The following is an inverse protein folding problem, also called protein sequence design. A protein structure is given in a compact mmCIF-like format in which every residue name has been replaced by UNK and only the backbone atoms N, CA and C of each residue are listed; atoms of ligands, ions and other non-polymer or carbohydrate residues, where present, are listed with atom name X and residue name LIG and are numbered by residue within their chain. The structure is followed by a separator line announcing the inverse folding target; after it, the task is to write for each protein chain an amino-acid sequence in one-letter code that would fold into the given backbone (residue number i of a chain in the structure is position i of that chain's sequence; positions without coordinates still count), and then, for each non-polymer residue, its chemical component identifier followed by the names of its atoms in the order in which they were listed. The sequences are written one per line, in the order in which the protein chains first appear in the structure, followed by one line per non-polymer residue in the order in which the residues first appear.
data_IF_377517556752
#
_entry.id   IF_377517556752
#
_cell.length_a   1.000
_cell.length_b   1.000
_cell.length_c   1.000
_cell.angle_alpha   90.00
_cell.angle_beta   90.00
_cell.angle_gamma   90.00
#
_symmetry.space_group_name_H-M   'P 1'
#
loop_
_entity.id
_entity.type
_entity.pdbx_description
1 polymer ?
#
# COMPACT_ATOMS: atom_id res chain seq x y z
N UNK A 1 9.24 9.56 38.38
CA UNK A 1 8.33 8.89 37.25
C UNK A 1 9.44 8.34 35.93
N UNK A 2 9.69 7.08 36.08
CA UNK A 2 11.21 6.42 35.43
C UNK A 2 10.76 6.74 34.05
N UNK A 3 12.27 7.02 33.63
CA UNK A 3 12.32 7.00 32.04
C UNK A 3 11.63 6.19 31.13
N UNK A 4 11.52 4.87 31.48
CA UNK A 4 10.82 3.44 30.87
C UNK A 4 9.47 4.08 31.16
N UNK A 5 8.79 4.37 32.07
CA UNK A 5 7.38 4.90 32.25
C UNK A 5 6.93 5.51 31.02
N UNK A 6 7.56 6.77 31.41
CA UNK A 6 7.47 7.98 29.77
C UNK A 6 7.49 7.10 28.67
N UNK A 7 8.49 6.36 28.23
CA UNK A 7 8.81 5.50 27.10
C UNK A 7 7.57 4.75 26.86
N UNK A 8 7.41 4.18 27.39
CA UNK A 8 5.85 3.20 27.60
C UNK A 8 4.83 3.99 27.42
N UNK A 9 4.40 5.27 27.66
CA UNK A 9 3.37 5.50 27.10
C UNK A 9 3.43 6.71 26.47
N UNK A 10 4.44 6.74 26.23
CA UNK A 10 4.70 7.75 24.50
C UNK A 10 4.48 6.62 23.50
N UNK A 11 4.65 5.35 23.60
CA UNK A 11 4.78 3.94 22.46
C UNK A 11 3.34 3.90 21.90
N UNK A 12 2.77 4.14 23.75
CA UNK A 12 1.06 3.48 23.92
C UNK A 12 0.42 4.51 22.94
N UNK A 13 0.69 5.84 23.22
CA UNK A 13 -0.26 6.82 23.14
C UNK A 13 0.17 6.75 21.37
N UNK A 14 1.55 6.06 20.08
CA UNK A 14 1.51 6.61 19.19
C UNK A 14 0.88 5.31 18.76
N UNK A 15 0.78 4.13 19.31
CA UNK A 15 -0.36 2.44 18.77
C UNK A 15 -1.95 3.22 18.68
N UNK A 16 -2.11 4.06 19.66
CA UNK A 16 -3.47 4.11 19.53
C UNK A 16 -3.80 5.26 18.87
N UNK A 17 -3.32 6.66 18.41
CA UNK A 17 -2.98 7.32 17.38
C UNK A 17 -3.45 6.77 16.30
N UNK A 18 -2.31 5.76 15.65
CA UNK A 18 -2.64 5.06 14.77
C UNK A 18 -2.93 4.24 13.77
N UNK A 19 -3.94 3.60 15.37
CA UNK A 19 -4.98 2.59 15.54
C UNK A 19 -6.41 3.56 15.15
N UNK A 20 -6.42 4.62 15.78
CA UNK A 20 -7.57 5.25 15.38
C UNK A 20 -7.93 6.38 14.47
N UNK A 21 -6.41 6.63 13.66
CA UNK A 21 -6.24 7.69 12.36
C UNK A 21 -7.07 6.11 11.49
N UNK A 22 -6.37 5.01 11.48
CA UNK A 22 -6.38 3.81 10.74
C UNK A 22 -8.15 3.41 10.16
N UNK A 23 -8.68 3.27 11.36
CA UNK A 23 -9.95 3.33 11.34
C UNK A 23 -11.41 4.33 11.17
N UNK A 24 -10.79 5.64 11.20
CA UNK A 24 -11.54 6.80 10.98
C UNK A 24 -11.01 6.96 9.65
N UNK A 25 -10.04 6.96 8.85
CA UNK A 25 -9.61 7.45 7.82
C UNK A 25 -9.68 6.20 6.63
N UNK A 26 -8.77 4.91 7.17
CA UNK A 26 -8.30 4.11 6.13
C UNK A 26 -9.48 3.06 5.77
N UNK A 27 -10.78 2.49 6.72
CA UNK A 27 -11.27 1.96 7.00
C UNK A 27 -12.84 2.04 6.51
N UNK A 28 -13.04 3.81 6.36
CA UNK A 28 -14.14 4.40 6.07
C UNK A 28 -14.53 4.56 4.52
N UNK A 29 -15.61 4.19 3.73
CA UNK A 29 -16.16 4.47 3.02
C UNK A 29 -16.02 6.56 2.36
N UNK A 30 -15.29 6.77 1.84
CA UNK A 30 -15.15 8.44 1.89
C UNK A 30 -15.46 9.13 0.47
N UNK A 31 -16.47 10.00 0.26
CA UNK A 31 -16.89 10.54 -1.07
C UNK A 31 -15.77 10.80 -2.12
N UNK A 32 -14.76 11.52 -0.96
CA UNK A 32 -13.59 12.42 -1.56
C UNK A 32 -12.64 11.66 -2.07
N UNK A 33 -12.75 10.15 -2.19
CA UNK A 33 -11.68 9.10 -2.87
C UNK A 33 -12.04 9.05 -4.02
N UNK A 34 -13.38 9.53 -4.84
CA UNK A 34 -13.63 9.40 -6.13
C UNK A 34 -14.05 7.94 -6.43
N UNK A 35 -14.66 6.91 -5.96
CA UNK A 35 -15.01 5.23 -6.02
C UNK A 35 -15.49 5.20 -4.21
N UNK A 36 -16.36 4.03 -4.32
CA UNK A 36 -17.04 3.45 -3.75
C UNK A 36 -15.88 2.51 -2.85
N UNK A 37 -16.60 2.41 -1.27
CA UNK A 37 -15.66 1.80 -0.35
C UNK A 37 -14.87 2.54 0.00
N UNK A 38 -14.14 1.42 1.18
CA UNK A 38 -13.07 2.19 1.46
C UNK A 38 -11.74 2.90 1.56
N UNK A 39 -11.02 3.65 2.12
CA UNK A 39 -10.19 4.58 1.18
C UNK A 39 -8.96 3.03 0.88
N UNK A 40 -8.99 2.42 1.99
CA UNK A 40 -8.01 0.85 1.68
C UNK A 40 -8.82 -0.05 2.47
N UNK A 41 -9.10 -1.09 1.15
CA UNK A 41 -9.63 -2.12 0.99
C UNK A 41 -8.93 -3.50 2.44
N UNK A 42 -7.85 -3.30 2.77
CA UNK A 42 -7.28 -4.12 2.89
C UNK A 42 -7.05 -4.21 4.90
N UNK A 43 -7.30 -3.11 5.09
CA UNK A 43 -6.46 -2.52 6.69
C UNK A 43 -8.03 -2.87 7.44
N UNK A 44 -8.57 -2.75 7.36
CA UNK A 44 -9.96 -2.89 8.17
C UNK A 44 -9.75 -4.82 8.67
N UNK A 45 -9.36 -5.78 7.13
CA UNK A 45 -9.29 -7.14 7.33
C UNK A 45 -8.39 -7.67 7.90
N UNK A 46 -7.12 -6.62 7.89
CA UNK A 46 -5.84 -6.86 8.43
C UNK A 46 -5.74 -6.63 10.05
N UNK A 47 -6.36 -5.44 10.31
CA UNK A 47 -6.77 -5.04 12.03
C UNK A 47 -7.15 -5.95 13.10
N UNK A 48 -8.33 -6.63 12.29
CA UNK A 48 -9.36 -7.80 12.78
C UNK A 48 -9.07 -9.16 12.48
N UNK A 49 -7.48 -9.42 12.23
CA UNK A 49 -6.64 -10.59 12.22
C UNK A 49 -4.99 -10.67 12.56
N UNK A 50 -4.95 -9.12 13.74
CA UNK A 50 -3.97 -8.99 13.71
C UNK A 50 -3.01 -9.07 12.86
N UNK A 51 -3.03 -8.74 12.05
CA UNK A 51 -2.04 -8.84 10.92
C UNK A 51 -1.32 -7.29 10.52
N UNK A 52 -1.33 -6.46 11.49
CA UNK A 52 -0.51 -5.15 11.90
C UNK A 52 0.59 -5.25 12.53
N UNK A 53 1.76 -5.28 12.42
CA UNK A 53 3.27 -4.95 13.28
C UNK A 53 3.53 -3.50 12.78
N UNK A 54 3.62 -2.83 14.41
CA UNK A 54 4.37 -1.43 14.55
C UNK A 54 5.47 -1.25 15.07
N UNK A 55 6.68 -1.13 14.44
CA UNK A 55 7.72 -0.46 14.95
C UNK A 55 7.94 0.67 14.99
N UNK A 56 8.20 1.26 16.23
CA UNK A 56 8.93 2.59 16.15
C UNK A 56 10.18 2.64 16.55
N UNK A 57 11.05 3.76 15.50
CA UNK A 57 12.02 4.64 15.66
C UNK A 57 11.91 5.44 17.04
N UNK A 58 13.01 4.95 17.77
CA UNK A 58 13.17 5.83 18.88
C UNK A 58 14.02 6.83 18.95
N UNK A 59 13.77 8.33 19.74
CA UNK A 59 15.24 8.80 19.98
C UNK A 59 14.47 10.20 19.75
N UNK A 60 14.82 11.02 20.47
CA UNK A 60 14.43 12.64 19.75
C UNK A 60 14.66 13.40 18.91
N UNK A 61 15.82 13.56 18.18
CA UNK A 61 16.39 13.28 17.07
C UNK A 61 16.85 12.30 16.35
N UNK A 62 15.65 11.69 14.92
CA UNK A 62 15.87 10.27 14.14
C UNK A 62 17.04 10.69 13.44
N UNK A 63 17.92 9.55 13.72
CA UNK A 63 19.55 10.21 12.78
C UNK A 63 19.12 9.48 11.14
N UNK A 64 19.04 9.84 9.95
CA UNK A 64 18.84 9.41 8.93
C UNK A 64 19.43 8.00 8.36
N UNK A 65 20.42 7.71 8.47
CA UNK A 65 21.55 6.42 8.60
C UNK A 65 20.52 5.60 9.08
N UNK A 66 19.97 5.64 10.66
CA UNK A 66 19.73 4.64 11.75
C UNK A 66 18.29 4.51 10.76
N UNK A 67 17.36 4.87 10.53
CA UNK A 67 16.05 5.58 10.06
C UNK A 67 16.25 4.47 8.66
N UNK A 68 16.93 4.67 7.98
CA UNK A 68 17.20 4.05 6.56
C UNK A 68 17.59 2.44 7.11
N UNK A 69 18.39 2.06 7.94
CA UNK A 69 19.00 0.86 8.30
C UNK A 69 17.67 -0.15 9.19
N UNK A 70 16.74 0.46 9.99
CA UNK A 70 15.59 -0.05 10.00
C UNK A 70 14.55 -0.54 8.83
N UNK A 71 14.33 0.36 7.94
CA UNK A 71 13.55 0.56 6.65
C UNK A 71 14.04 -0.66 5.79
N UNK A 72 15.66 -0.89 5.56
CA UNK A 72 16.32 -1.80 5.21
C UNK A 72 16.16 -3.32 5.83
N UNK A 73 15.69 -3.45 7.37
CA UNK A 73 15.58 -4.51 8.01
C UNK A 73 14.36 -5.02 7.59
N UNK A 74 13.12 -3.86 7.88
CA UNK A 74 11.85 -3.85 7.31
C UNK A 74 11.92 -5.50 6.22
N UNK A 75 12.50 -4.88 4.87
CA UNK A 75 12.58 -6.22 4.12
C UNK A 75 12.95 -7.26 4.11
N UNK A 76 13.87 -7.46 5.09
CA UNK A 76 14.00 -8.83 5.41
C UNK A 76 13.86 -9.31 6.47
N UNK A 77 12.71 -8.70 7.83
CA UNK A 77 11.75 -9.18 8.74
C UNK A 77 10.54 -9.29 7.54
N UNK A 78 9.92 -8.26 7.06
CA UNK A 78 8.71 -8.66 6.84
C UNK A 78 8.31 -10.06 6.05
N UNK A 79 8.86 -10.84 4.96
CA UNK A 79 8.98 -12.53 5.04
C UNK A 79 8.87 -13.57 6.51
N UNK A 80 9.21 -12.63 7.75
CA UNK A 80 9.45 -13.89 8.48
C UNK A 80 7.75 -13.77 9.39
N UNK A 81 7.39 -12.56 9.27
CA UNK A 81 5.98 -12.24 9.90
C UNK A 81 4.87 -13.30 9.19
N UNK A 82 4.02 -14.20 10.74
CA UNK A 82 3.14 -14.83 10.22
C UNK A 82 1.84 -14.07 9.89
N UNK A 83 0.74 -14.88 9.16
CA UNK A 83 1.08 -16.29 8.64
C UNK A 83 2.10 -15.77 7.54
N UNK A 84 3.34 -16.82 6.68
CA UNK A 84 3.99 -16.85 5.89
C UNK A 84 3.46 -17.41 4.42
N UNK A 85 2.14 -18.11 4.33
CA UNK A 85 1.34 -18.00 3.04
C UNK A 85 -0.35 -18.18 3.60
N UNK A 86 -1.01 -18.62 2.72
CA UNK A 86 -2.52 -18.41 2.73
C UNK A 86 -3.47 -17.12 2.37
N UNK A 87 -4.32 -17.33 2.25
CA UNK A 87 -4.79 -16.12 2.01
C UNK A 87 -5.09 -15.04 2.99
N UNK A 88 -4.46 -14.89 3.91
CA UNK A 88 -4.67 -14.29 5.49
C UNK A 88 -3.08 -13.20 4.87
N UNK A 89 -1.69 -14.31 4.70
CA UNK A 89 -0.71 -13.40 4.14
C UNK A 89 -0.47 -12.40 3.61
N UNK A 90 -1.45 -12.59 2.64
CA UNK A 90 -0.99 -11.05 1.39
C UNK A 90 -1.75 -9.45 2.37
N UNK A 91 -2.74 -10.17 3.72
CA UNK A 91 -3.16 -9.08 4.73
C UNK A 91 -1.99 -8.33 5.60
N UNK A 92 -0.65 -8.90 5.28
CA UNK A 92 -0.02 -8.34 6.20
C UNK A 92 0.47 -7.07 6.44
N UNK A 93 0.99 -6.37 7.18
CA UNK A 93 1.40 -5.25 6.78
C UNK A 93 2.68 -4.51 8.21
N UNK A 94 3.76 -3.91 7.48
CA UNK A 94 4.44 -3.89 9.10
C UNK A 94 4.70 -2.29 8.65
N UNK A 95 4.70 -1.89 9.77
CA UNK A 95 4.48 -0.25 10.12
C UNK A 95 5.71 0.35 10.84
N UNK A 96 6.66 1.11 9.99
CA UNK A 96 8.14 1.64 10.73
C UNK A 96 7.88 3.25 10.92
N UNK A 97 7.18 3.44 12.12
CA UNK A 97 6.78 4.81 12.54
C UNK A 97 8.40 5.61 13.30
N UNK A 98 7.91 7.15 12.69
CA UNK A 98 8.99 8.01 12.93
C UNK A 98 8.71 8.58 13.68
N UNK A 99 8.08 8.80 14.56
CA UNK A 99 7.06 9.98 15.33
C UNK A 99 7.82 11.10 15.84
N UNK A 100 8.94 11.42 15.78
CA UNK A 100 10.04 12.50 16.74
C UNK A 100 10.65 12.92 15.02
N UNK A 101 10.24 12.44 13.83
CA UNK A 101 10.51 13.23 12.96
C UNK A 101 9.89 14.57 12.45
N UNK A 102 10.33 15.79 12.22
CA UNK A 102 10.14 16.73 11.43
C UNK A 102 10.22 17.18 10.24
N UNK A 103 11.34 16.99 9.68
CA UNK A 103 11.87 17.20 8.55
C UNK A 103 11.33 15.69 7.74
N UNK A 104 10.39 15.56 7.01
CA UNK A 104 9.56 14.87 5.99
C UNK A 104 9.78 14.70 4.87
N UNK A 105 11.03 15.02 4.56
CA UNK A 105 11.53 15.07 3.19
C UNK A 105 12.62 14.02 2.76
N UNK A 106 12.95 13.26 4.46
CA UNK A 106 13.72 12.28 4.55
C UNK A 106 13.51 10.75 4.51
N UNK A 107 11.45 11.07 4.90
CA UNK A 107 10.57 9.88 4.16
C UNK A 107 10.33 9.36 2.98
N UNK A 108 10.08 10.87 2.07
CA UNK A 108 10.37 10.87 1.07
C UNK A 108 11.34 10.25 -0.25
N UNK A 109 12.45 10.60 0.43
CA UNK A 109 13.87 10.22 0.36
C UNK A 109 14.18 9.08 0.10
N UNK A 110 13.94 8.17 1.61
CA UNK A 110 13.96 6.95 1.28
C UNK A 110 12.73 6.15 0.96
N UNK A 111 11.59 6.77 0.74
CA UNK A 111 10.88 5.94 -0.31
C UNK A 111 11.43 5.97 -1.64
N UNK A 112 11.78 7.07 -2.13
CA UNK A 112 12.03 6.67 -3.79
C UNK A 112 13.38 5.99 -3.99
N UNK A 113 14.35 6.21 -2.69
CA UNK A 113 15.29 5.49 -3.09
C UNK A 113 15.24 3.79 -2.66
N UNK A 114 14.43 3.29 -1.68
CA UNK A 114 14.48 2.13 -1.40
C UNK A 114 13.20 1.20 -1.96
N UNK A 115 12.37 1.90 -2.77
CA UNK A 115 10.90 1.13 -3.50
C UNK A 115 10.94 0.21 -4.49
N UNK A 116 12.17 0.42 -4.99
CA UNK A 116 12.63 -0.68 -6.16
C UNK A 116 13.05 -1.80 -5.14
N UNK A 117 13.58 -2.10 -4.40
CA UNK A 117 14.25 -3.37 -3.84
C UNK A 117 12.80 -4.12 -2.86
N UNK A 118 11.96 -3.15 -3.02
CA UNK A 118 10.83 -3.54 -2.26
C UNK A 118 10.01 -4.33 -3.38
N UNK A 119 9.27 -3.86 -4.41
CA UNK A 119 8.82 -3.83 -5.44
C UNK A 119 9.81 -5.53 -6.18
N UNK A 120 11.09 -5.51 -6.25
CA UNK A 120 11.29 -6.42 -6.81
C UNK A 120 11.29 -7.63 -6.07
N UNK A 121 11.04 -7.53 -4.73
CA UNK A 121 10.13 -8.77 -3.68
C UNK A 121 9.08 -8.93 -3.76
N UNK A 122 8.16 -8.40 -4.67
CA UNK A 122 6.89 -8.76 -4.63
C UNK A 122 6.49 -8.01 -3.29
N UNK A 123 6.99 -7.05 -2.69
CA UNK A 123 6.03 -6.30 -1.45
C UNK A 123 5.95 -4.56 -2.52
N UNK A 124 5.54 -3.93 -1.33
CA UNK A 124 4.85 -2.52 -1.87
C UNK A 124 5.20 -1.83 -0.27
N UNK A 125 6.04 -0.44 -0.58
CA UNK A 125 6.26 0.32 0.63
C UNK A 125 5.89 1.60 -0.05
N UNK A 126 5.25 2.13 1.13
CA UNK A 126 4.34 3.49 1.12
C UNK A 126 4.91 4.27 2.26
N UNK A 127 4.73 5.61 1.94
CA UNK A 127 4.83 6.95 2.54
C UNK A 127 3.36 7.42 3.22
N UNK A 128 3.92 7.94 4.32
CA UNK A 128 2.63 8.72 5.18
C UNK A 128 3.93 9.52 6.07
N UNK A 129 3.04 10.92 6.13
CA UNK A 129 3.22 11.86 6.90
C UNK A 129 2.29 13.02 7.15
N UNK A 130 2.14 13.46 7.93
CA UNK A 130 1.06 15.07 8.30
C UNK A 130 1.38 15.67 6.75
N UNK A 131 0.46 16.20 6.25
CA UNK A 131 0.28 17.02 5.34
C UNK A 131 1.01 16.26 3.58
N UNK A 132 0.96 15.16 3.57
CA UNK A 132 1.45 14.10 2.57
C UNK A 132 0.81 14.99 1.96
N UNK A 133 1.30 15.09 0.22
CA UNK A 133 0.23 15.83 -1.15
C UNK A 133 0.26 14.72 -2.30
N UNK A 134 0.83 13.98 -1.61
CA UNK A 134 0.67 12.51 -2.72
C UNK A 134 -0.50 12.65 -3.17
N UNK A 135 -1.14 12.18 -4.25
CA UNK A 135 -2.59 12.53 -4.73
C UNK A 135 -3.29 10.96 -4.88
N UNK A 136 -4.30 11.26 -4.35
CA UNK A 136 -5.01 10.01 -4.96
C UNK A 136 -5.26 9.42 -6.12
N UNK A 137 -5.57 7.96 -6.34
CA UNK A 137 -5.57 7.35 -7.63
C UNK A 137 -6.91 8.11 -8.47
N UNK A 138 -8.06 8.34 -8.15
CA UNK A 138 -9.39 8.73 -8.42
C UNK A 138 -9.59 10.00 -8.19
N UNK A 139 -8.86 10.61 -6.85
CA UNK A 139 -9.47 12.03 -7.20
C UNK A 139 -7.95 12.80 -6.89
N UNK A 140 -7.56 13.60 -7.44
CA UNK A 140 -5.93 14.15 -7.58
C UNK A 140 -6.28 15.35 -6.44
N UNK A 141 -7.36 15.91 -5.98
CA UNK A 141 -7.31 16.50 -4.42
C UNK A 141 -7.48 15.84 -3.07
N UNK A 142 -7.22 14.50 -3.45
CA UNK A 142 -7.39 13.80 -2.29
C UNK A 142 -6.18 13.20 -1.78
N UNK A 143 -5.82 13.41 -0.40
CA UNK A 143 -4.78 12.70 0.01
C UNK A 143 -4.56 11.90 0.49
N UNK A 144 -4.67 10.34 0.25
CA UNK A 144 -4.88 9.18 1.43
C UNK A 144 -4.04 9.04 1.55
N UNK A 145 -2.23 9.71 1.60
CA UNK A 145 -1.28 9.01 2.60
C UNK A 145 -0.87 10.48 3.39
N UNK A 146 -1.79 11.53 3.50
CA UNK A 146 -2.03 12.03 4.39
C UNK A 146 -2.14 11.76 6.23
N UNK A 147 -1.49 11.37 7.24
CA UNK A 147 -1.25 10.49 8.33
C UNK A 147 -0.76 11.27 9.69
N UNK A 148 -1.24 11.33 10.70
CA UNK A 148 -0.95 12.23 11.96
C UNK A 148 0.96 12.09 12.32
N UNK A 149 1.24 10.81 11.75
CA UNK A 149 2.38 10.08 12.30
C UNK A 149 3.29 10.18 11.01
N UNK A 150 4.66 10.67 10.71
CA UNK A 150 5.32 10.12 9.71
C UNK A 150 6.12 8.49 9.84
N UNK A 151 5.87 8.01 9.02
CA UNK A 151 6.11 6.28 8.47
C UNK A 151 6.03 5.89 7.55
N UNK A 152 7.09 4.97 7.02
CA UNK A 152 7.01 4.29 6.09
C UNK A 152 6.15 2.81 6.43
N UNK A 153 6.34 2.28 5.63
CA UNK A 153 5.05 0.94 5.96
C UNK A 153 5.13 -0.10 4.58
N UNK A 154 5.50 -1.07 4.82
CA UNK A 154 5.90 -2.22 3.69
C UNK A 154 3.86 -3.39 4.01
N UNK A 155 4.12 -3.99 2.88
CA UNK A 155 2.85 -5.04 2.59
C UNK A 155 3.02 -5.63 1.21
N UNK A 156 2.08 -6.58 1.32
CA UNK A 156 2.45 -7.40 0.10
C UNK A 156 1.75 -6.92 -0.98
N UNK A 157 2.85 -6.80 -2.40
CA UNK A 157 2.03 -6.42 -3.39
C UNK A 157 0.79 -7.52 -3.94
N UNK A 158 -0.32 -6.46 -4.12
CA UNK A 158 -1.58 -6.78 -4.63
C UNK A 158 -1.69 -6.77 -5.66
N UNK A 159 -2.61 -7.55 -6.79
CA UNK A 159 -3.05 -7.50 -8.45
C UNK A 159 -3.58 -5.56 -8.60
N UNK A 160 -3.93 -5.11 -7.69
CA UNK A 160 -4.89 -3.82 -7.19
C UNK A 160 -3.83 -2.77 -7.46
N UNK A 161 -2.45 -3.20 -7.27
CA UNK A 161 -1.10 -2.11 -6.82
C UNK A 161 -0.71 -1.71 -8.53
N UNK A 162 -1.14 -2.03 -9.33
CA UNK A 162 -0.81 -1.87 -10.77
C UNK A 162 -0.81 -0.48 -11.58
N UNK A 163 -1.59 0.57 -11.30
CA UNK A 163 -1.20 1.65 -11.71
C UNK A 163 -0.09 2.87 -10.45
N UNK A 164 0.39 2.00 -9.29
CA UNK A 164 0.82 2.68 -8.75
C UNK A 164 2.60 2.36 -8.94
N UNK A 165 2.56 1.40 -10.26
CA UNK A 165 3.82 0.87 -10.32
C UNK A 165 4.26 1.43 -12.37
N UNK A 166 3.51 1.55 -12.88
CA UNK A 166 3.45 2.41 -14.24
C UNK A 166 4.47 3.25 -14.34
N UNK A 167 5.16 4.09 -13.53
CA UNK A 167 5.75 4.85 -13.57
C UNK A 167 7.61 4.51 -13.97
N UNK A 168 7.55 3.25 -13.65
CA UNK A 168 9.43 2.36 -14.04
C UNK A 168 8.73 0.99 -14.60
N UNK A 169 10.08 0.49 -15.58
CA UNK A 169 9.59 -0.66 -16.73
C UNK A 169 9.56 -1.82 -15.79
N UNK A 170 10.94 -1.11 -14.25
CA UNK A 170 11.58 -2.26 -13.96
C UNK A 170 9.84 -2.58 -12.65
N UNK A 171 9.47 -1.98 -12.38
CA UNK A 171 8.27 -2.24 -10.92
C UNK A 171 7.39 -2.86 -12.40
N UNK A 172 7.19 -3.04 -13.48
CA UNK A 172 6.18 -3.42 -14.02
C UNK A 172 6.44 -4.70 -14.14
N UNK A 173 8.06 -5.09 -14.80
CA UNK A 173 8.23 -6.10 -14.97
C UNK A 173 8.20 -7.28 -13.55
N UNK A 174 8.76 -6.95 -12.14
CA UNK A 174 8.26 -7.38 -11.41
C UNK A 174 7.11 -7.84 -11.23
N UNK A 175 6.03 -6.98 -11.01
CA UNK A 175 4.03 -7.29 -11.45
C UNK A 175 4.13 -8.15 -12.28
N UNK A 176 4.28 -8.35 -13.21
CA UNK A 176 4.24 -9.28 -14.43
C UNK A 176 4.79 -10.23 -14.14
N UNK A 177 6.02 -10.78 -13.03
CA UNK A 177 6.30 -11.90 -13.23
C UNK A 177 5.93 -12.23 -11.65
N UNK A 178 5.29 -11.48 -11.11
CA UNK A 178 4.68 -12.24 -9.43
C UNK A 178 3.07 -12.42 -9.90
N UNK A 179 2.56 -11.75 -10.81
CA UNK A 179 0.94 -12.32 -11.27
C UNK A 179 1.14 -13.23 -12.69
N UNK A 180 1.71 -13.00 -13.32
CA UNK A 180 1.73 -14.21 -14.62
C UNK A 180 3.20 -14.91 -14.53
N UNK A 181 3.22 -15.31 -13.25
CA UNK A 181 4.38 -16.40 -13.48
C UNK A 181 4.80 -16.96 -14.48
N UNK A 182 3.75 -17.77 -15.51
CA UNK A 182 3.84 -18.55 -16.57
C UNK A 182 4.08 -18.34 -17.73
N UNK A 183 4.37 -17.06 -17.89
CA UNK A 183 4.80 -16.24 -18.65
C UNK A 183 6.23 -16.36 -19.12
N UNK A 184 6.49 -16.47 -20.18
CA UNK A 184 8.33 -17.04 -20.66
C UNK A 184 8.77 -15.22 -20.46
N UNK A 185 9.95 -15.41 -20.49
CA UNK A 185 10.53 -14.08 -19.75
C UNK A 185 10.23 -12.99 -21.68
N UNK A 186 10.66 -13.28 -22.61
CA UNK A 186 10.02 -12.65 -23.78
C UNK A 186 8.79 -11.68 -23.61
N UNK A 187 7.72 -12.89 -23.26
CA UNK A 187 6.77 -12.36 -23.64
C UNK A 187 6.03 -11.46 -22.50
N UNK A 188 6.96 -11.82 -21.20
CA UNK A 188 6.40 -10.72 -20.55
C UNK A 188 7.17 -9.47 -20.62
N UNK A 189 8.25 -9.40 -21.55
CA UNK A 189 9.13 -8.05 -21.84
C UNK A 189 7.94 -6.99 -22.49
N UNK A 190 7.28 -7.90 -23.37
CA UNK A 190 6.19 -7.96 -24.29
C UNK A 190 4.64 -7.01 -23.80
N UNK A 191 4.56 -7.39 -22.86
CA UNK A 191 3.66 -7.59 -22.15
C UNK A 191 3.67 -6.33 -21.15
N UNK A 192 4.95 -6.06 -20.57
CA UNK A 192 5.33 -4.91 -19.83
C UNK A 192 5.80 -3.66 -20.65
N UNK A 193 6.34 -3.50 -21.90
CA UNK A 193 6.36 -2.43 -23.01
C UNK A 193 4.73 -2.17 -23.22
N UNK A 194 4.02 -3.31 -23.62
CA UNK A 194 2.58 -2.72 -24.19
C UNK A 194 1.86 -1.97 -23.04
N UNK A 195 2.09 -2.27 -21.46
CA UNK A 195 1.13 -1.85 -20.65
C UNK A 195 1.55 0.15 -20.52
N UNK A 196 2.92 -0.13 -20.45
CA UNK A 196 3.69 1.11 -20.33
C UNK A 196 3.40 2.02 -21.41
N UNK A 197 3.31 1.41 -22.64
CA UNK A 197 2.80 2.80 -24.04
C UNK A 197 1.68 2.78 -23.77
N UNK A 198 0.95 2.22 -23.09
CA UNK A 198 -0.60 2.60 -22.85
C UNK A 198 -1.06 3.06 -21.72
N UNK A 199 -0.53 3.20 -20.85
CA UNK A 199 -0.04 4.45 -19.51
C UNK A 199 0.03 6.03 -20.14
N UNK A 200 0.83 5.74 -20.92
CA UNK A 200 1.20 7.59 -21.67
C UNK A 200 0.07 7.95 -22.97
N UNK A 201 -0.98 6.45 -22.83
CA UNK A 201 -1.84 7.25 -23.60
C UNK A 201 -3.21 7.94 -23.06
N UNK A 202 -3.85 8.94 -23.17
CA UNK A 202 -5.19 9.10 -22.31
C UNK A 202 -6.06 8.20 -22.61
N UNK A 203 -6.42 7.25 -22.13
CA UNK A 203 -7.13 5.95 -22.18
C UNK A 203 -8.52 6.75 -22.64
N UNK A 204 -9.05 6.94 -23.99
CA UNK A 204 -10.47 7.04 -24.34
C UNK A 204 -11.38 6.35 -23.32
N UNK A 205 -12.41 7.44 -22.73
CA UNK A 205 -13.44 7.14 -21.75
C UNK A 205 -14.20 5.52 -22.60
N UNK A 206 -13.74 4.15 -22.07
CA UNK A 206 -14.94 3.44 -22.51
C UNK A 206 -15.91 2.92 -21.85
N UNK A 207 -17.19 4.04 -22.02
CA UNK A 207 -18.37 3.13 -21.53
C UNK A 207 -18.25 1.82 -21.76
N UNK A 208 -17.82 1.04 -21.03
CA UNK A 208 -18.39 0.04 -20.73
C UNK A 208 -20.18 -0.42 -20.49
N UNK A 209 -20.73 -0.41 -21.98
CA UNK A 209 -22.14 -0.75 -21.52
C UNK A 209 -22.13 -2.16 -21.11
N UNK A 210 -22.60 -2.51 -19.95
CA UNK A 210 -22.19 -3.12 -19.23
C UNK A 210 -24.46 -3.70 -19.26
N UNK A 211 -24.36 -4.20 -20.48
CA UNK A 211 -26.59 -4.39 -20.50
C UNK A 211 -26.56 -5.88 -19.58
N UNK A 212 -27.22 -5.62 -18.48
CA UNK A 212 -27.75 -6.88 -17.75
C UNK A 212 -28.27 -8.10 -18.58
N UNK A 213 -27.71 -8.99 -18.00
CA UNK A 213 -28.29 -10.33 -18.86
C UNK A 213 -29.83 -10.20 -19.05
N UNK A 214 -30.20 -10.40 -20.47
CA UNK A 214 -31.56 -10.34 -20.29
C UNK A 214 -32.08 -11.65 -19.55
N UNK A 215 -33.49 -11.66 -19.21
CA UNK A 215 -34.08 -13.22 -18.81
C UNK A 215 -34.44 -14.07 -19.94
N UNK A 216 -33.83 -14.78 -19.54
CA UNK A 216 -33.94 -16.30 -20.34
C UNK A 216 -35.14 -16.78 -20.85
N UNK A 217 -35.93 -16.35 -21.56
CA UNK A 217 -37.75 -16.27 -22.27
C UNK A 217 -38.04 -18.00 -21.69
N UNK A 218 -38.90 -18.02 -20.66
CA UNK A 218 -39.65 -19.11 -20.14
C UNK A 218 -40.52 -19.53 -21.34
N UNK A 219 -39.67 -21.15 -21.93
CA UNK A 219 -40.45 -21.43 -22.92
C UNK A 219 -41.68 -21.76 -23.09
N UNK A 220 -42.70 -21.38 -23.99
CA UNK A 220 -44.01 -21.77 -24.24
C UNK A 220 -44.31 -23.31 -24.49
N UNK A 221 -44.75 -23.71 -23.48
CA UNK A 221 -45.12 -25.46 -23.30
C UNK A 221 -46.46 -25.10 -24.45
N UNK A 222 -46.18 -25.67 -25.61
CA UNK A 222 -47.41 -25.61 -26.40
C UNK A 222 -48.47 -27.17 -25.69
N UNK A 223 -48.92 -26.95 -25.51
CA UNK A 223 -50.55 -28.38 -25.81
C UNK A 223 -50.99 -28.69 -27.02
#
# INVERSE_FOLDING_TARGET
MSTSDEASRFTQATLDGLREWALDHLTQPLAEIGREGPVCPYVGPAMRRDLIWVGRVAGARPWPPYVRLVIEDALELFPRTAPESGGSAVLRCLVTAVPQLRDYTLIDELHAELKTRFVERGLMLGQFYPGCKEPGLWNKDYHPLDAPIPMLVVRTMMATDFPFLLSRPEWMSAYVKKFAPGLPAHVREVVVGRLLAGANREVPEYHLDVRPPQPVGAGRRQR
#
